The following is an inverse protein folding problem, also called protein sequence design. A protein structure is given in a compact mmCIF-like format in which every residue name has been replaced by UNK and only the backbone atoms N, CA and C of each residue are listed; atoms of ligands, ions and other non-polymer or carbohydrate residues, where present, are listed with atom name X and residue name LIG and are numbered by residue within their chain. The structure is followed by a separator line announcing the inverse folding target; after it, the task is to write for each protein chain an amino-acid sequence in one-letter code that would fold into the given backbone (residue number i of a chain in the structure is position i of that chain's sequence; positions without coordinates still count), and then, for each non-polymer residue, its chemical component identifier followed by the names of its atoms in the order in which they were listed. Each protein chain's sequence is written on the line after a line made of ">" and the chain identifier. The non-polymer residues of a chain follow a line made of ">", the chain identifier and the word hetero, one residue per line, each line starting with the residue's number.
data_IF_867113271093
#
_entry.id   IF_867113271093
#
_cell.length_a   1.000
_cell.length_b   1.000
_cell.length_c   1.000
_cell.angle_alpha   90.00
_cell.angle_beta   90.00
_cell.angle_gamma   90.00
#
_symmetry.space_group_name_H-M   'P 1'
#
loop_
_entity.id
_entity.type
_entity.pdbx_description
1 polymer ?
#
# COMPACT_ATOMS: atom_id res chain seq x y z
N UNK A 1 12.40 1.64 2.97
CA UNK A 1 11.94 1.07 1.40
C UNK A 1 13.01 1.61 0.15
N UNK A 2 13.48 1.23 -1.20
CA UNK A 2 13.79 1.65 -2.24
C UNK A 2 13.96 1.08 -3.29
N UNK A 3 13.91 2.28 -4.25
CA UNK A 3 13.65 1.87 -5.93
C UNK A 3 15.25 1.58 -6.18
N UNK A 4 15.25 0.62 -6.80
CA UNK A 4 16.83 0.50 -7.63
C UNK A 4 16.80 0.38 -9.21
N UNK A 5 17.18 0.52 -10.30
CA UNK A 5 17.60 -0.02 -11.67
C UNK A 5 18.22 -1.06 -11.46
N UNK A 6 18.67 -1.64 -10.29
CA UNK A 6 19.64 -3.37 -10.31
C UNK A 6 18.58 -4.03 -10.24
N UNK A 7 18.70 -5.24 -10.83
CA UNK A 7 17.66 -6.17 -11.00
C UNK A 7 18.09 -7.31 -9.97
N UNK A 8 17.34 -7.36 -8.49
CA UNK A 8 18.11 -8.12 -7.60
C UNK A 8 18.13 -9.12 -7.64
N UNK A 9 17.25 -9.85 -8.64
CA UNK A 9 16.83 -11.17 -8.74
C UNK A 9 17.74 -12.31 -9.96
N UNK A 10 18.34 -10.92 -10.62
CA UNK A 10 19.83 -11.59 -11.69
C UNK A 10 21.15 -11.35 -11.38
N UNK A 11 21.61 -11.06 -9.47
CA UNK A 11 22.76 -10.91 -9.19
C UNK A 11 23.29 -12.37 -9.20
N UNK A 12 24.58 -12.02 -9.82
CA UNK A 12 25.46 -13.56 -10.09
C UNK A 12 25.68 -13.99 -8.63
N UNK A 13 26.13 -13.32 -7.99
CA UNK A 13 26.66 -13.68 -6.80
C UNK A 13 25.67 -13.87 -5.66
N UNK A 14 24.44 -13.87 -5.74
CA UNK A 14 23.20 -13.68 -4.32
C UNK A 14 23.12 -12.24 -4.18
N UNK A 15 22.17 -11.85 -3.57
CA UNK A 15 22.06 -10.72 -2.97
C UNK A 15 23.13 -10.30 -1.82
N UNK A 16 24.03 -9.20 -2.12
CA UNK A 16 24.70 -9.01 -0.78
C UNK A 16 24.07 -9.17 0.69
N UNK A 17 25.12 -9.14 1.32
CA UNK A 17 25.00 -9.37 2.84
C UNK A 17 24.30 -8.59 3.42
N UNK A 18 24.64 -7.39 3.11
CA UNK A 18 23.98 -5.80 3.54
C UNK A 18 23.21 -5.27 1.94
N UNK A 19 22.10 -5.78 1.63
CA UNK A 19 21.37 -5.08 0.56
C UNK A 19 21.51 -3.54 0.38
N UNK A 20 21.36 -2.85 1.96
CA UNK A 20 21.50 -1.23 1.47
C UNK A 20 22.48 -0.38 0.63
N UNK A 21 23.77 -0.71 1.46
CA UNK A 21 24.72 -0.48 1.05
C UNK A 21 25.13 -0.46 0.01
N UNK A 22 25.10 -2.26 -0.51
CA UNK A 22 26.09 -2.70 -1.61
C UNK A 22 24.91 -2.56 -2.86
N UNK A 23 23.98 -2.74 -2.89
CA UNK A 23 22.84 -1.98 -3.54
C UNK A 23 22.75 -0.64 -4.49
N UNK A 24 23.26 0.26 -3.47
CA UNK A 24 23.74 1.27 -3.43
C UNK A 24 24.47 1.74 -4.19
N UNK A 25 25.50 1.03 -4.13
CA UNK A 25 27.27 1.19 -4.85
C UNK A 25 26.75 0.12 -6.35
N UNK A 26 25.97 -0.76 -6.74
CA UNK A 26 26.38 -1.08 -7.67
C UNK A 26 24.81 -0.29 -8.88
N UNK A 27 24.23 0.37 -8.44
CA UNK A 27 23.44 1.12 -9.82
C UNK A 27 22.64 2.20 -9.00
N UNK A 28 22.26 2.91 -9.62
CA UNK A 28 21.02 4.03 -9.44
C UNK A 28 20.14 3.42 -8.48
N UNK A 29 19.99 4.14 -6.66
CA UNK A 29 18.98 3.59 -6.05
C UNK A 29 18.30 4.82 -5.14
N UNK A 30 16.77 5.03 -5.22
CA UNK A 30 16.62 5.87 -4.36
C UNK A 30 16.15 5.50 -3.10
N UNK A 31 16.62 5.60 -1.84
CA UNK A 31 16.18 5.15 -0.76
C UNK A 31 15.55 6.04 0.49
N UNK A 32 14.39 5.50 0.77
CA UNK A 32 13.58 6.31 2.07
C UNK A 32 13.26 5.64 2.97
N UNK A 33 13.41 6.16 4.26
CA UNK A 33 13.33 5.31 5.50
C UNK A 33 12.17 5.38 5.64
N UNK A 34 11.50 4.44 6.31
CA UNK A 34 10.04 4.40 6.71
C UNK A 34 9.83 4.59 8.05
N UNK A 35 9.34 6.02 8.96
CA UNK A 35 9.67 6.04 10.06
C UNK A 35 8.29 5.70 10.44
N UNK A 36 8.28 5.77 11.99
CA UNK A 36 7.17 5.96 12.81
C UNK A 36 6.14 7.12 13.34
N UNK A 37 7.02 8.23 12.76
CA UNK A 37 6.21 9.64 13.21
C UNK A 37 6.31 10.36 12.13
N UNK A 38 6.77 10.30 11.05
CA UNK A 38 7.41 11.39 10.03
C UNK A 38 7.85 11.03 9.00
N UNK A 39 6.77 10.66 8.04
CA UNK A 39 7.40 10.05 6.63
C UNK A 39 6.77 11.52 5.40
N UNK A 40 6.29 12.65 5.94
CA UNK A 40 5.93 13.71 4.97
C UNK A 40 7.50 14.17 5.28
N UNK A 41 8.09 14.27 4.35
CA UNK A 41 9.13 14.51 3.67
C UNK A 41 9.20 16.25 3.40
N UNK A 42 9.54 16.60 4.10
CA UNK A 42 9.75 18.29 4.51
C UNK A 42 11.22 18.48 3.16
N UNK A 43 11.22 19.36 1.73
CA UNK A 43 11.79 19.55 1.23
C UNK A 43 12.94 20.61 1.91
N UNK A 44 14.27 19.76 1.39
CA UNK A 44 15.71 20.64 1.89
C UNK A 44 16.07 21.29 0.32
N UNK A 45 15.52 21.60 -0.74
CA UNK A 45 16.07 22.76 -1.54
C UNK A 45 15.26 24.25 -1.44
N UNK A 46 16.48 25.49 -0.76
CA UNK A 46 16.07 26.12 -0.49
C UNK A 46 15.51 27.78 -1.60
N UNK A 47 16.19 27.18 -2.70
CA UNK A 47 16.14 27.82 -3.94
C UNK A 47 14.94 27.69 -4.87
N UNK A 48 13.99 26.26 -4.77
CA UNK A 48 12.89 26.18 -5.35
C UNK A 48 12.06 26.59 -4.33
N UNK A 49 12.18 26.20 -3.20
CA UNK A 49 11.44 26.62 -1.77
C UNK A 49 10.88 28.33 -1.94
N UNK A 50 11.22 28.96 -2.35
CA UNK A 50 11.12 30.31 -2.64
C UNK A 50 10.03 30.74 -3.91
N UNK A 51 9.64 29.89 -4.50
CA UNK A 51 8.64 29.76 -5.76
C UNK A 51 7.84 29.22 -5.72
N UNK A 52 8.20 27.88 -4.41
CA UNK A 52 6.89 27.06 -4.18
C UNK A 52 6.19 28.08 -2.47
N UNK A 53 5.80 28.81 -2.45
CA UNK A 53 4.60 29.24 -1.75
C UNK A 53 3.57 27.92 -1.51
N UNK A 54 3.25 27.69 -0.31
CA UNK A 54 2.70 26.30 -0.18
C UNK A 54 1.37 26.09 -0.90
N UNK A 55 1.28 26.20 -2.23
CA UNK A 55 -0.15 25.55 -2.62
C UNK A 55 -0.47 24.03 -2.29
N UNK A 56 -1.32 24.47 -1.77
CA UNK A 56 -2.12 23.30 -1.01
C UNK A 56 -1.50 21.63 -1.66
N UNK A 57 -0.21 21.12 -1.11
CA UNK A 57 -0.15 19.75 -1.90
C UNK A 57 -1.53 18.63 -2.22
N UNK A 58 -1.65 18.72 -3.17
CA UNK A 58 -2.87 17.70 -3.49
C UNK A 58 -2.66 16.47 -3.79
N UNK A 59 -3.14 15.64 -2.79
CA UNK A 59 -2.31 14.22 -2.62
C UNK A 59 -2.49 13.49 -4.13
N UNK A 60 -1.66 12.53 -4.40
CA UNK A 60 -1.83 12.05 -5.74
C UNK A 60 -2.81 10.80 -5.81
N UNK A 61 -3.22 10.69 -4.85
CA UNK A 61 -4.45 9.88 -4.44
C UNK A 61 -5.88 10.31 -4.74
N UNK A 62 -5.61 11.45 -4.99
CA UNK A 62 -6.83 12.67 -4.47
C UNK A 62 -7.78 12.16 -3.20
N UNK A 63 -9.11 12.90 -3.45
CA UNK A 63 -10.12 12.50 -2.32
C UNK A 63 -10.63 10.83 -2.88
N UNK A 64 -11.06 10.52 -3.79
CA UNK A 64 -12.04 9.74 -3.99
C UNK A 64 -11.69 8.08 -3.54
N UNK A 65 -12.88 7.29 -3.35
CA UNK A 65 -12.38 6.21 -2.90
C UNK A 65 -11.91 4.66 -4.21
N UNK A 66 -12.38 5.39 -5.68
CA UNK A 66 -11.79 4.60 -6.44
C UNK A 66 -10.37 5.72 -6.80
N UNK A 67 -9.23 4.95 -6.95
CA UNK A 67 -8.07 5.65 -7.39
C UNK A 67 -7.66 5.25 -8.09
N UNK A 68 -7.17 6.09 -9.53
CA UNK A 68 -6.54 5.63 -10.96
C UNK A 68 -5.01 5.32 -11.21
N UNK A 69 -4.39 4.43 -10.96
CA UNK A 69 -3.43 4.37 -11.76
C UNK A 69 -2.74 3.64 -13.06
N UNK A 70 -1.30 4.15 -13.07
CA UNK A 70 -1.13 3.45 -14.94
C UNK A 70 -1.52 2.22 -14.85
N UNK A 71 -1.57 1.51 -13.83
CA UNK A 71 -1.71 -0.33 -14.21
C UNK A 71 -3.08 -0.15 -13.74
N UNK A 72 -4.07 0.80 -13.55
CA UNK A 72 -5.52 0.54 -13.08
C UNK A 72 -6.11 1.19 -12.08
N UNK A 73 -7.59 0.52 -11.43
CA UNK A 73 -7.86 1.17 -10.93
C UNK A 73 -8.15 0.33 -9.73
N UNK A 74 -7.80 0.93 -8.53
CA UNK A 74 -7.88 0.05 -7.25
C UNK A 74 -8.65 1.04 -6.11
N UNK A 75 -9.07 0.82 -5.33
CA UNK A 75 -10.14 0.86 -4.05
C UNK A 75 -9.31 1.15 -3.03
N UNK A 76 -9.40 2.70 -2.40
CA UNK A 76 -8.68 3.41 -1.33
C UNK A 76 -8.58 2.13 0.20
N UNK A 77 -9.82 1.72 0.35
CA UNK A 77 -10.00 0.65 1.07
C UNK A 77 -8.57 -0.51 0.91
N UNK A 78 -8.45 -0.62 -0.04
CA UNK A 78 -7.52 -1.44 -0.23
C UNK A 78 -5.88 -1.28 -0.09
N UNK A 79 -5.57 -0.10 0.75
CA UNK A 79 -4.81 0.98 1.15
C UNK A 79 -4.79 1.27 2.47
N UNK A 80 -5.71 0.65 3.13
CA UNK A 80 -6.27 1.11 4.48
C UNK A 80 -5.75 0.16 5.35
N UNK A 81 -5.46 0.26 6.45
CA UNK A 81 -4.77 -1.09 7.38
C UNK A 81 -5.70 -1.80 7.70
N UNK A 82 -5.38 -3.28 7.89
CA UNK A 82 -6.30 -4.38 8.02
C UNK A 82 -6.38 -4.39 9.87
N UNK A 83 -7.20 -3.62 10.37
CA UNK A 83 -7.70 -3.37 11.54
C UNK A 83 -8.09 -4.87 12.44
N UNK A 84 -8.72 -5.79 11.95
CA UNK A 84 -8.65 -7.40 12.26
C UNK A 84 -7.75 -7.88 12.34
N UNK A 85 -6.36 -7.90 12.08
CA UNK A 85 -5.25 -8.12 11.97
C UNK A 85 -4.27 -6.89 13.17
N UNK A 86 -4.78 -5.80 13.46
CA UNK A 86 -3.82 -5.12 14.46
C UNK A 86 -4.64 -5.76 15.86
N UNK A 87 -6.00 -5.52 15.90
CA UNK A 87 -6.67 -5.65 17.20
C UNK A 87 -6.21 -7.32 17.62
N UNK A 88 -6.28 -8.19 16.69
CA UNK A 88 -5.87 -9.61 17.01
C UNK A 88 -4.23 -9.58 17.86
N UNK A 89 -3.48 -9.04 17.26
CA UNK A 89 -2.58 -8.59 17.49
C UNK A 89 -2.20 -8.03 19.65
N UNK A 90 -3.19 -6.87 19.55
CA UNK A 90 -3.32 -6.33 20.70
C UNK A 90 -3.95 -7.22 21.08
N UNK A 91 -5.11 -7.76 21.19
CA UNK A 91 -5.54 -8.59 22.32
C UNK A 91 -4.64 -9.98 22.60
N UNK A 92 -3.42 -10.32 21.78
CA UNK A 92 -2.64 -11.63 21.97
C UNK A 92 -1.50 -10.95 23.26
N UNK A 93 -1.16 -9.59 23.16
CA UNK A 93 -0.51 -9.13 23.79
C UNK A 93 -0.84 -8.05 25.03
N UNK A 94 -1.98 -8.35 25.42
CA UNK A 94 -2.83 -7.72 26.46
C UNK A 94 -2.89 -9.42 27.22
N UNK A 95 -1.66 -9.11 28.21
CA UNK A 95 -1.67 -10.04 29.38
C UNK A 95 -3.09 -10.25 29.98
N UNK A 96 -3.89 -11.75 29.96
CA UNK A 96 -5.07 -11.89 30.51
C UNK A 96 -5.61 -10.98 31.71
N UNK A 97 -6.17 -9.83 31.63
CA UNK A 97 -7.49 -9.42 32.44
C UNK A 97 -8.40 -8.91 31.86
N UNK A 98 -9.39 -10.57 31.41
CA UNK A 98 -10.39 -10.21 31.26
C UNK A 98 -11.39 -9.11 32.61
N UNK A 99 -11.55 -7.76 32.41
CA UNK A 99 -12.41 -6.41 32.87
C UNK A 99 -13.58 -7.04 31.73
N UNK A 100 -14.75 -7.60 32.04
CA UNK A 100 -16.12 -7.80 31.38
C UNK A 100 -16.24 -5.88 32.20
N UNK A 101 -15.57 -4.96 31.07
CA UNK A 101 -16.37 -3.56 30.69
C UNK A 101 -16.53 -3.30 29.79
N UNK A 102 -17.28 -3.31 29.02
CA UNK A 102 -16.75 -3.05 27.50
C UNK A 102 -16.85 -1.68 27.17
N UNK A 103 -15.40 -1.11 26.34
CA UNK A 103 -15.22 -0.20 25.46
C UNK A 103 -13.62 -0.50 24.06
N UNK A 104 -14.55 -1.31 23.33
CA UNK A 104 -13.48 -1.62 22.48
C UNK A 104 -13.52 -0.39 21.89
N UNK A 105 -11.64 -0.38 21.48
CA UNK A 105 -11.37 1.10 21.63
C UNK A 105 -11.28 1.99 19.97
N UNK A 106 -12.40 2.83 20.02
CA UNK A 106 -13.55 3.19 18.92
C UNK A 106 -12.52 2.61 17.52
N UNK A 107 -12.54 2.45 16.57
CA UNK A 107 -12.47 2.12 15.25
C UNK A 107 -11.41 3.67 14.74
N UNK A 108 -12.00 4.79 15.17
CA UNK A 108 -11.15 6.00 15.27
C UNK A 108 -10.17 6.21 16.24
N UNK A 109 -9.66 5.86 17.55
CA UNK A 109 -8.96 5.75 18.54
C UNK A 109 -8.12 4.89 17.42
N UNK A 110 -8.17 3.58 17.51
CA UNK A 110 -7.49 2.57 16.63
C UNK A 110 -6.69 3.17 15.29
N UNK A 111 -7.18 4.13 14.34
CA UNK A 111 -6.84 4.51 13.51
C UNK A 111 -6.07 5.82 13.98
N UNK A 112 -5.76 6.29 14.65
CA UNK A 112 -4.72 7.11 15.60
C UNK A 112 -3.46 6.78 15.74
N UNK A 113 -3.61 5.57 16.43
CA UNK A 113 -2.50 4.94 17.35
C UNK A 113 -1.85 3.82 16.02
N UNK A 114 -2.31 3.57 15.18
CA UNK A 114 -1.50 2.71 14.26
C UNK A 114 -0.31 3.53 13.38
N UNK A 115 0.73 3.20 13.47
CA UNK A 115 2.07 3.50 13.12
C UNK A 115 2.40 2.92 11.28
N UNK A 116 3.08 3.44 10.90
CA UNK A 116 3.69 2.94 9.66
C UNK A 116 4.00 1.48 9.16
N UNK A 117 4.72 1.24 10.53
CA UNK A 117 5.54 -0.22 11.01
C UNK A 117 4.68 -1.10 11.40
N UNK A 118 3.46 -1.19 12.04
CA UNK A 118 2.81 -1.97 12.91
C UNK A 118 1.85 -2.83 12.21
N UNK A 119 1.56 -3.68 12.78
CA UNK A 119 0.51 -4.78 12.05
C UNK A 119 -0.02 -4.37 11.56
N UNK A 120 -0.26 -4.79 10.25
CA UNK A 120 -2.14 -4.76 9.49
C UNK A 120 -1.78 -3.13 8.84
N UNK A 121 -0.77 -2.40 9.11
CA UNK A 121 -0.16 -1.13 8.38
C UNK A 121 0.33 -1.57 6.83
N UNK A 122 -0.53 -1.11 5.88
CA UNK A 122 -0.02 -1.04 4.45
C UNK A 122 0.80 0.12 4.24
N UNK A 123 1.65 -0.70 3.39
CA UNK A 123 2.86 0.47 2.97
C UNK A 123 2.75 0.86 1.52
N UNK A 124 2.68 1.80 0.43
CA UNK A 124 2.22 1.57 -0.98
C UNK A 124 3.88 2.53 -1.09
N UNK A 125 4.09 2.16 -2.49
CA UNK A 125 4.94 3.23 -3.24
C UNK A 125 4.35 3.75 -4.47
N UNK A 126 4.66 4.65 -4.79
CA UNK A 126 3.79 5.41 -5.99
C UNK A 126 5.25 6.00 -7.05
N UNK A 127 5.63 5.73 -8.39
CA UNK A 127 5.77 6.31 -9.09
C UNK A 127 5.29 7.14 -10.05
N UNK A 128 5.71 8.48 -9.88
CA UNK A 128 4.97 9.51 -10.53
C UNK A 128 6.12 10.27 -11.74
N UNK A 129 5.41 10.31 -12.82
CA UNK A 129 6.18 11.05 -14.06
C UNK A 129 6.04 12.49 -13.34
N UNK A 130 6.72 13.48 -13.81
CA UNK A 130 6.64 14.87 -14.19
C UNK A 130 6.53 15.27 -15.39
N UNK A 131 5.52 16.57 -15.61
CA UNK A 131 4.96 16.84 -17.13
C UNK A 131 5.73 17.34 -18.20
N UNK A 132 6.70 17.31 -17.54
CA UNK A 132 7.98 17.05 -19.20
C UNK A 132 7.85 15.97 -19.28
N UNK A 133 7.82 14.76 -18.57
CA UNK A 133 7.98 13.04 -18.78
C UNK A 133 9.67 12.67 -18.91
N UNK A 134 10.56 13.97 -18.68
CA UNK A 134 12.00 13.52 -18.28
C UNK A 134 12.33 12.56 -16.81
N UNK A 135 11.57 13.36 -15.81
CA UNK A 135 11.83 12.93 -14.35
C UNK A 135 10.72 12.54 -14.15
N UNK A 136 10.93 11.75 -12.53
CA UNK A 136 9.49 11.10 -11.62
C UNK A 136 9.91 11.27 -10.20
N UNK A 137 8.47 11.17 -9.02
CA UNK A 137 8.96 11.92 -8.02
C UNK A 137 8.35 10.36 -7.61
N UNK A 138 9.08 9.93 -6.61
CA UNK A 138 8.58 8.94 -5.78
C UNK A 138 7.70 9.27 -4.57
N UNK A 139 6.35 8.48 -4.48
CA UNK A 139 5.57 8.79 -3.24
C UNK A 139 5.51 7.85 -2.07
N UNK A 140 5.19 8.18 -0.78
CA UNK A 140 4.56 7.05 -0.04
C UNK A 140 3.63 7.03 0.33
N UNK A 141 2.83 5.97 0.27
CA UNK A 141 1.50 5.90 1.02
C UNK A 141 1.81 5.12 2.18
N UNK A 142 0.95 5.79 3.09
CA UNK A 142 0.82 4.96 4.38
C UNK A 142 -0.34 4.71 4.98
N UNK A 143 -1.48 3.47 4.71
CA UNK A 143 -2.33 3.40 5.10
C UNK A 143 -3.74 3.89 4.39
N UNK A 144 -3.64 3.99 3.23
CA UNK A 144 -4.40 5.09 2.49
C UNK A 144 -3.93 6.53 2.57
N UNK A 145 -3.34 6.96 2.77
CA UNK A 145 -2.15 8.40 3.52
C UNK A 145 -1.44 8.72 2.35
N UNK A 146 -1.35 9.18 1.13
CA UNK A 146 0.33 9.72 0.95
C UNK A 146 1.11 10.65 1.24
N UNK A 147 2.10 10.66 1.45
CA UNK A 147 2.84 11.33 2.48
C UNK A 147 3.63 12.16 1.88
N UNK A 148 3.63 12.35 0.44
CA UNK A 148 4.09 13.35 -0.61
C UNK A 148 5.20 13.15 -1.21
N UNK A 149 5.86 13.71 -2.22
CA UNK A 149 7.25 13.22 -2.82
C UNK A 149 8.75 12.70 -2.07
N UNK A 150 8.84 11.95 -2.08
CA UNK A 150 10.34 11.38 -1.27
C UNK A 150 11.79 11.75 -1.71
N UNK A 151 11.50 12.11 -2.83
CA UNK A 151 12.41 12.64 -3.39
C UNK A 151 12.82 12.89 -4.62
N UNK A 152 13.14 14.03 -5.63
CA UNK A 152 13.10 14.61 -6.52
C UNK A 152 14.16 14.38 -7.25
N UNK A 153 13.64 14.06 -9.09
CA UNK A 153 14.55 13.71 -10.09
C UNK A 153 14.92 11.84 -10.25
N UNK A 154 14.17 11.26 -10.19
CA UNK A 154 14.13 9.66 -10.81
C UNK A 154 14.26 9.93 -12.46
N UNK A 155 15.58 9.59 -13.04
CA UNK A 155 15.26 9.94 -14.02
C UNK A 155 14.29 8.72 -15.56
N UNK A 156 13.61 9.40 -16.20
CA UNK A 156 12.72 8.84 -16.98
C UNK A 156 12.82 8.49 -18.44
N UNK A 157 14.42 8.28 -18.84
CA UNK A 157 14.90 8.30 -20.18
C UNK A 157 14.44 7.06 -21.01
N UNK A 158 14.51 6.98 -22.35
CA UNK A 158 13.95 6.01 -23.20
C UNK A 158 15.27 4.73 -22.79
N UNK A 159 15.90 5.11 -22.42
CA UNK A 159 17.50 4.47 -22.20
C UNK A 159 17.20 4.19 -20.57
N UNK A 160 16.66 4.30 -20.12
CA UNK A 160 16.40 3.90 -18.41
C UNK A 160 15.87 3.10 -18.03
N UNK A 161 17.11 2.05 -17.16
CA UNK A 161 16.64 1.06 -16.78
C UNK A 161 15.27 0.68 -15.87
N UNK A 162 14.75 -0.61 -16.30
CA UNK A 162 13.55 -1.18 -15.03
C UNK A 162 13.87 -0.34 -13.57
N UNK A 163 13.30 -0.02 -13.31
CA UNK A 163 12.94 0.09 -11.76
C UNK A 163 12.30 -0.46 -10.70
N UNK A 164 13.21 -1.48 -9.68
CA UNK A 164 12.26 -2.49 -9.12
C UNK A 164 12.14 -1.80 -7.42
N UNK A 165 11.17 -2.35 -7.11
CA UNK A 165 10.90 -2.18 -5.89
C UNK A 165 11.30 -3.06 -4.95
N UNK A 166 12.52 -2.61 -3.67
CA UNK A 166 13.21 -3.72 -3.23
C UNK A 166 12.67 -3.09 -1.38
N UNK A 167 12.41 -4.10 -1.02
CA UNK A 167 12.05 -4.06 0.61
C UNK A 167 13.25 -5.04 1.21
N UNK A 168 14.09 -4.00 2.34
CA UNK A 168 14.32 -4.58 3.09
C UNK A 168 14.03 -4.51 5.06
N UNK A 169 14.04 -5.68 5.23
CA UNK A 169 13.07 -5.77 6.46
C UNK A 169 14.22 -6.19 7.67
N UNK A 170 14.32 -5.15 8.36
CA UNK A 170 15.09 -5.38 9.92
C UNK A 170 14.78 -4.46 10.92
N UNK A 171 14.99 -4.79 12.00
CA UNK A 171 14.62 -4.17 13.40
C UNK A 171 13.65 -4.79 13.42
N UNK A 172 12.21 -3.95 14.10
CA UNK A 172 11.00 -4.48 14.79
C UNK A 172 10.41 -4.75 13.56
N UNK A 173 10.18 -4.83 12.62
CA UNK A 173 9.11 -5.22 11.21
C UNK A 173 9.97 -6.79 11.37
N UNK A 174 9.05 -7.49 11.70
CA UNK A 174 9.77 -9.27 11.42
C UNK A 174 9.24 -9.84 9.84
N UNK A 175 8.02 -9.50 9.39
CA UNK A 175 7.64 -9.98 8.22
C UNK A 175 6.53 -9.15 7.76
N UNK A 176 6.65 -9.13 6.14
CA UNK A 176 5.78 -8.59 5.19
C UNK A 176 4.89 -9.33 4.38
N UNK A 177 3.98 -8.88 3.74
CA UNK A 177 3.20 -9.72 2.88
C UNK A 177 3.18 -8.69 1.98
N UNK A 178 3.62 -9.52 0.14
CA UNK A 178 3.00 -8.26 -0.98
C UNK A 178 1.06 -8.56 -1.22
N UNK A 179 0.71 -7.33 -1.10
CA UNK A 179 -0.83 -7.45 -1.60
C UNK A 179 -0.89 -7.32 -3.03
N UNK A 180 -1.27 -8.00 -3.90
CA UNK A 180 -1.48 -7.75 -5.27
C UNK A 180 -2.78 -6.69 -5.39
N UNK A 181 -2.92 -5.35 -5.81
CA UNK A 181 -3.77 -4.91 -6.03
C UNK A 181 -4.41 -4.61 -7.19
N UNK A 182 -3.63 -5.37 -8.34
CA UNK A 182 -4.31 -5.16 -9.39
C UNK A 182 -5.14 -6.83 -10.02
N UNK A 183 -5.17 -7.45 -8.88
CA UNK A 183 -6.24 -8.63 -9.46
C UNK A 183 -7.58 -8.40 -10.12
N UNK A 184 -7.33 -8.99 -11.62
CA UNK A 184 -8.42 -8.49 -11.73
C UNK A 184 -9.41 -9.96 -11.60
N UNK A 185 -10.77 -9.10 -10.99
CA UNK A 185 -11.52 -10.36 -10.68
C UNK A 185 -12.04 -11.04 -11.50
N UNK A 186 -12.26 -12.39 -11.16
CA UNK A 186 -12.22 -13.33 -12.29
C UNK A 186 -13.81 -12.60 -12.46
N UNK A 187 -14.26 -13.20 -13.93
CA UNK A 187 -15.64 -12.74 -14.24
C UNK A 187 -16.43 -13.53 -13.26
N UNK A 188 -16.15 -14.98 -12.78
CA UNK A 188 -17.07 -15.07 -11.62
C UNK A 188 -17.17 -14.04 -10.26
N UNK A 189 -16.56 -13.75 -10.06
CA UNK A 189 -16.11 -12.88 -8.74
C UNK A 189 -17.10 -11.55 -9.41
N UNK A 190 -16.54 -11.02 -10.62
CA UNK A 190 -17.13 -10.06 -11.26
C UNK A 190 -19.12 -10.27 -10.90
N UNK A 191 -18.99 -11.03 -11.45
CA UNK A 191 -20.68 -11.25 -11.86
C UNK A 191 -21.33 -11.67 -10.41
N UNK A 192 -20.27 -12.38 -9.56
CA UNK A 192 -21.43 -12.64 -8.04
C UNK A 192 -21.48 -10.89 -7.31
N UNK A 193 -20.57 -9.78 -7.79
CA UNK A 193 -20.76 -8.80 -7.11
C UNK A 193 -22.26 -8.40 -8.01
N UNK A 194 -21.92 -8.02 -9.24
CA UNK A 194 -23.24 -7.35 -9.79
C UNK A 194 -24.47 -8.19 -9.57
N UNK A 195 -24.31 -9.45 -9.15
CA UNK A 195 -25.94 -10.23 -8.89
C UNK A 195 -26.38 -10.16 -7.34
N UNK A 196 -25.16 -9.62 -6.49
CA UNK A 196 -25.64 -9.53 -5.16
C UNK A 196 -26.22 -7.89 -5.14
N UNK A 197 -25.43 -6.96 -6.49
CA UNK A 197 -26.11 -5.42 -6.22
C UNK A 197 -27.02 -5.09 -6.51
N UNK A 198 -27.66 -6.37 -7.68
CA UNK A 198 -29.56 -6.06 -8.06
C UNK A 198 -29.72 -6.74 -7.19
N UNK A 199 -29.37 -7.97 -6.78
CA UNK A 199 -30.56 -9.11 -6.14
C UNK A 199 -30.33 -9.47 -4.56
N UNK A 200 -31.37 -8.65 -3.82
CA UNK A 200 -31.35 -8.72 -2.30
C UNK A 200 -30.98 -10.01 -1.46
N UNK A 201 -30.57 -9.96 -0.18
CA UNK A 201 -30.21 -11.03 0.18
C UNK A 201 -31.04 -12.46 0.04
N UNK A 202 -32.10 -11.63 0.33
CA UNK A 202 -33.88 -12.43 0.94
C UNK A 202 -34.46 -13.89 -0.44
N UNK A 203 -33.69 -12.94 -1.39
CA UNK A 203 -33.81 -13.65 -3.23
C UNK A 203 -33.01 -14.17 -3.57
N UNK A 204 -31.70 -14.40 -3.31
CA UNK A 204 -30.83 -15.34 -3.67
C UNK A 204 -31.05 -16.80 -3.51
N UNK A 205 -32.01 -16.91 -2.38
CA UNK A 205 -32.04 -18.45 -2.54
C UNK A 205 -33.29 -19.52 -3.14
N UNK A 206 -34.21 -18.29 -4.22
CA UNK A 206 -35.00 -18.06 -4.70
C UNK A 206 -35.02 -18.36 -6.22
N UNK A 207 -33.54 -17.84 -6.76
CA UNK A 207 -33.15 -17.71 -7.91
C UNK A 207 -32.84 -19.21 -8.44
N UNK A 208 -32.92 -19.21 -9.94
CA UNK A 208 -33.27 -20.95 -10.75
C UNK A 208 -31.95 -20.97 -11.03
N UNK A 209 -30.93 -20.85 -9.92
CA UNK A 209 -29.25 -21.54 -10.06
C UNK A 209 -29.33 -22.60 -9.40
N UNK A 210 -28.19 -23.57 -9.61
CA UNK A 210 -27.86 -24.78 -8.79
C UNK A 210 -27.06 -24.09 -7.38
N UNK A 211 -27.77 -24.94 -6.46
CA UNK A 211 -27.10 -25.15 -5.33
C UNK A 211 -25.62 -24.62 -4.34
N UNK A 212 -24.74 -24.87 -5.61
CA UNK A 212 -23.37 -24.51 -5.37
C UNK A 212 -23.12 -23.16 -5.84
N UNK A 213 -23.97 -22.99 -6.76
CA UNK A 213 -24.06 -21.41 -7.07
C UNK A 213 -24.66 -20.18 -6.17
N UNK A 214 -25.66 -20.84 -5.57
CA UNK A 214 -26.13 -20.01 -4.46
C UNK A 214 -25.63 -20.00 -3.57
N UNK A 215 -24.86 -20.79 -2.87
CA UNK A 215 -23.76 -21.30 -1.63
C UNK A 215 -22.56 -20.45 -1.78
N UNK A 216 -21.99 -20.32 -3.64
CA UNK A 216 -21.29 -19.39 -4.00
C UNK A 216 -21.44 -17.92 -3.77
N UNK A 217 -22.59 -17.60 -4.19
CA UNK A 217 -22.94 -15.77 -3.61
C UNK A 217 -23.52 -16.11 -2.30
N UNK A 218 -23.61 -16.93 -1.54
CA UNK A 218 -23.79 -16.19 0.09
C UNK A 218 -22.58 -16.43 0.70
N UNK A 219 -21.37 -17.46 0.38
CA UNK A 219 -20.58 -17.54 1.68
C UNK A 219 -19.05 -17.22 0.42
N UNK A 220 -19.27 -16.34 -0.28
CA UNK A 220 -18.19 -16.43 -0.48
C UNK A 220 -16.72 -17.62 -0.98
N UNK A 221 -15.37 -16.96 -1.48
CA UNK A 221 -14.44 -18.08 -1.98
C UNK A 221 -13.88 -18.01 -0.25
N UNK A 222 -14.07 -19.21 -0.13
CA UNK A 222 -13.54 -19.90 1.47
C UNK A 222 -12.57 -20.70 0.71
N UNK A 223 -11.20 -20.15 -0.06
CA UNK A 223 -10.23 -21.09 -0.75
C UNK A 223 -8.91 -20.03 -0.84
#
# INVERSE_FOLDING_TARGET
>A
MYISQVDPAKQENGLPQYALPDLAQLGKCWVSAVTKSRNRLQYHSPERARSSLPAQYTSILGNNEVISTACGRVRRSMLRPSYSLFCSTLANNGNGQTSQDGEEPSLKAAKKLLVATDVGSRIGVMFCPDETGIFARMHFIINGEDQGPSEELIPISKDSAPLFAVVDVYGTTKQIRLIELYKVSSLQNACRDLILQITPPHQLPLLPLPQKVIHFLCDGDNS
#
